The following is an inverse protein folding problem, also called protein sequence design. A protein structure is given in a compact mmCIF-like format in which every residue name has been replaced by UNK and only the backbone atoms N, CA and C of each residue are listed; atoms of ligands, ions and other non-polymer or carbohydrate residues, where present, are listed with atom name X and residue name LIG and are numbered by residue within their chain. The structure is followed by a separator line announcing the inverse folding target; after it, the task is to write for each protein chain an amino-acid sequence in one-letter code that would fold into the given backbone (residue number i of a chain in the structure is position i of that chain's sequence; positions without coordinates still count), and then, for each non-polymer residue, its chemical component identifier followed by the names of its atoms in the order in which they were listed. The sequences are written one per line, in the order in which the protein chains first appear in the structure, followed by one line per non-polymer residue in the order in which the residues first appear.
data_IF_661625184158
#
_entry.id   IF_661625184158
#
_cell.length_a   1.000
_cell.length_b   1.000
_cell.length_c   1.000
_cell.angle_alpha   90.00
_cell.angle_beta   90.00
_cell.angle_gamma   90.00
#
_symmetry.space_group_name_H-M   'P 1'
#
loop_
_entity.id
_entity.type
_entity.pdbx_description
1 polymer ?
#
# COMPACT_ATOMS: atom_id res chain seq x y z
N UNK A 1 -5.89 12.43 19.54
CA UNK A 1 -7.44 11.69 19.47
C UNK A 1 -8.33 11.78 18.46
N UNK A 2 -8.14 10.64 17.71
CA UNK A 2 -9.07 9.69 16.59
C UNK A 2 -10.15 10.20 16.51
N UNK A 3 -10.68 11.14 16.50
CA UNK A 3 -12.12 11.33 16.21
C UNK A 3 -12.92 10.25 15.41
N UNK A 4 -13.36 8.93 15.97
CA UNK A 4 -14.33 8.10 15.32
C UNK A 4 -15.44 8.74 15.54
N UNK A 5 -15.67 8.97 13.76
CA UNK A 5 -17.42 9.80 13.15
C UNK A 5 -17.51 8.77 13.22
N UNK A 6 -19.49 8.25 13.92
CA UNK A 6 -20.11 7.09 13.48
C UNK A 6 -20.63 6.99 11.64
N UNK A 7 -20.24 5.92 11.71
CA UNK A 7 -20.97 5.35 10.25
C UNK A 7 -22.73 5.43 10.63
N UNK A 8 -23.58 6.67 10.04
CA UNK A 8 -24.92 6.71 10.10
C UNK A 8 -25.44 5.43 9.24
N UNK A 9 -25.78 4.70 10.15
CA UNK A 9 -26.44 3.09 9.23
C UNK A 9 -27.80 3.11 8.58
N UNK A 10 -27.78 3.45 7.88
CA UNK A 10 -28.51 2.35 6.92
C UNK A 10 -30.15 2.71 6.90
N UNK A 11 -30.44 2.85 8.52
CA UNK A 11 -32.10 2.94 8.09
C UNK A 11 -32.93 3.65 7.99
N UNK A 12 -32.55 4.69 6.93
CA UNK A 12 -33.70 5.78 6.57
C UNK A 12 -33.72 5.29 5.25
N UNK A 13 -32.58 4.83 4.66
CA UNK A 13 -33.39 4.28 2.98
C UNK A 13 -34.16 3.24 2.66
N UNK A 14 -34.11 2.57 3.40
CA UNK A 14 -35.01 0.74 3.83
C UNK A 14 -36.01 1.32 3.89
N UNK A 15 -36.80 2.14 4.73
CA UNK A 15 -38.13 2.85 5.04
C UNK A 15 -38.32 3.41 3.61
N UNK A 16 -38.07 4.71 3.28
CA UNK A 16 -38.14 5.17 1.91
C UNK A 16 -38.39 4.30 0.82
N UNK A 17 -37.74 2.98 0.56
CA UNK A 17 -37.88 1.78 -0.39
C UNK A 17 -39.17 1.37 0.10
N UNK A 18 -39.51 0.80 1.30
CA UNK A 18 -40.88 0.25 1.84
C UNK A 18 -42.08 1.49 1.64
N UNK A 19 -41.73 2.44 2.22
CA UNK A 19 -42.74 3.72 1.69
C UNK A 19 -43.18 3.83 0.04
N UNK A 20 -42.24 3.80 -0.63
CA UNK A 20 -42.23 3.96 -2.27
C UNK A 20 -42.90 2.14 -2.82
N UNK A 21 -42.70 1.28 -2.19
CA UNK A 21 -43.25 -0.36 -2.47
C UNK A 21 -44.61 -0.34 -2.41
N UNK A 22 -44.68 0.37 -0.80
CA UNK A 22 -46.54 0.30 -0.68
C UNK A 22 -47.36 1.35 -0.88
N UNK A 23 -47.00 2.63 -1.84
CA UNK A 23 -47.86 3.05 -2.29
C UNK A 23 -47.83 2.59 -3.99
N UNK A 24 -47.14 2.04 -4.08
CA UNK A 24 -47.12 1.61 -5.72
C UNK A 24 -48.31 0.30 -5.65
N UNK A 25 -48.38 -0.59 -4.21
CA UNK A 25 -49.11 -1.37 -4.47
C UNK A 25 -50.63 -0.59 -3.59
N UNK A 26 -50.87 0.54 -3.41
CA UNK A 26 -52.41 0.78 -3.22
C UNK A 26 -52.78 1.27 -4.69
N UNK A 27 -51.98 2.04 -5.16
CA UNK A 27 -51.97 2.02 -6.72
C UNK A 27 -52.28 1.08 -7.61
N UNK A 28 -51.60 -0.03 -7.66
CA UNK A 28 -52.16 -1.30 -8.19
C UNK A 28 -53.42 -1.93 -7.24
N UNK A 29 -53.87 -2.15 -6.02
CA UNK A 29 -54.87 -2.29 -5.76
C UNK A 29 -56.16 -1.82 -6.23
N UNK A 30 -55.80 -0.38 -6.78
CA UNK A 30 -56.72 0.39 -7.05
C UNK A 30 -57.18 0.13 -9.05
N UNK A 31 -55.99 0.29 -9.59
CA UNK A 31 -55.99 -0.38 -11.10
C UNK A 31 -56.39 -1.69 -11.40
N UNK A 32 -56.17 -3.03 -11.05
CA UNK A 32 -55.98 -4.13 -11.40
C UNK A 32 -57.89 -4.88 -11.59
N UNK A 33 -58.74 -4.43 -10.09
CA UNK A 33 -60.20 -4.67 -10.31
C UNK A 33 -60.80 -3.70 -11.63
N UNK A 34 -60.23 -2.30 -12.06
CA UNK A 34 -60.79 -1.91 -12.97
C UNK A 34 -60.11 -2.28 -14.62
N UNK A 35 -59.00 -3.13 -14.69
CA UNK A 35 -58.25 -3.74 -15.65
C UNK A 35 -59.07 -5.10 -15.78
N UNK A 36 -58.97 -6.07 -14.85
CA UNK A 36 -60.18 -7.40 -14.61
C UNK A 36 -61.34 -6.75 -15.41
N UNK A 37 -62.19 -6.06 -15.11
CA UNK A 37 -63.67 -5.76 -15.32
C UNK A 37 -63.55 -5.09 -16.81
N UNK A 38 -62.41 -4.41 -17.28
CA UNK A 38 -62.13 -3.76 -19.00
C UNK A 38 -62.33 -4.73 -19.42
N UNK A 39 -61.11 -6.21 -19.40
CA UNK A 39 -60.76 -7.09 -20.14
C UNK A 39 -62.15 -8.09 -20.23
N UNK A 40 -62.93 -8.10 -19.28
CA UNK A 40 -63.99 -8.96 -19.51
C UNK A 40 -65.25 -8.82 -20.68
N UNK A 41 -65.24 -7.23 -20.39
CA UNK A 41 -65.65 -6.58 -20.97
C UNK A 41 -65.62 -6.54 -22.60
N UNK A 42 -64.36 -6.14 -22.97
CA UNK A 42 -63.62 -6.64 -24.05
C UNK A 42 -63.67 -7.67 -24.54
N UNK A 43 -63.85 -8.67 -23.91
CA UNK A 43 -63.78 -10.13 -24.53
C UNK A 43 -65.50 -10.16 -24.75
N UNK A 44 -66.42 -9.77 -24.36
CA UNK A 44 -67.50 -10.07 -24.11
C UNK A 44 -67.63 -9.71 -25.27
N UNK A 45 -67.57 -8.73 -25.78
CA UNK A 45 -67.59 -7.48 -26.69
C UNK A 45 -67.07 -7.83 -28.07
N UNK A 46 -65.83 -8.43 -28.55
CA UNK A 46 -65.14 -9.43 -29.40
C UNK A 46 -66.01 -10.90 -29.68
N UNK A 47 -66.26 -11.27 -29.02
CA UNK A 47 -67.11 -12.92 -28.82
C UNK A 47 -68.24 -12.58 -29.57
N UNK A 48 -68.77 -11.47 -28.72
CA UNK A 48 -70.22 -11.25 -29.75
C UNK A 48 -70.27 -10.81 -31.26
N UNK A 49 -69.38 -9.94 -31.69
CA UNK A 49 -69.01 -9.50 -32.57
C UNK A 49 -68.66 -10.54 -33.81
N UNK A 50 -67.57 -11.42 -33.34
CA UNK A 50 -67.72 -12.43 -34.03
C UNK A 50 -68.62 -13.81 -34.22
N UNK A 51 -69.80 -13.48 -33.57
CA UNK A 51 -70.88 -14.39 -33.87
C UNK A 51 -71.83 -13.81 -34.39
N UNK A 52 -71.77 -12.50 -34.22
CA UNK A 52 -72.53 -11.46 -35.42
C UNK A 52 -72.23 -11.69 -36.89
N UNK A 53 -71.13 -11.56 -37.10
CA UNK A 53 -70.20 -11.96 -38.39
C UNK A 53 -70.77 -13.02 -38.87
N UNK A 54 -70.98 -14.22 -38.22
CA UNK A 54 -71.41 -16.08 -38.15
C UNK A 54 -72.89 -15.84 -38.86
N UNK A 55 -73.80 -15.08 -38.93
CA UNK A 55 -75.19 -14.76 -39.40
C UNK A 55 -75.93 -15.95 -38.31
N UNK A 56 -75.78 -16.03 -37.44
CA UNK A 56 -76.47 -16.76 -36.49
C UNK A 56 -77.57 -15.89 -35.61
N UNK A 57 -78.71 -16.29 -35.39
CA UNK A 57 -79.65 -15.39 -34.63
C UNK A 57 -79.93 -13.85 -34.81
N UNK A 58 -79.66 -13.32 -35.73
CA UNK A 58 -79.11 -11.58 -35.20
C UNK A 58 -79.80 -10.78 -34.57
N UNK A 59 -80.84 -11.08 -34.45
CA UNK A 59 -82.02 -9.93 -33.74
C UNK A 59 -81.60 -10.38 -32.23
N UNK A 60 -81.00 -11.28 -31.60
CA UNK A 60 -81.29 -10.83 -30.37
C UNK A 60 -79.42 -10.90 -29.86
N UNK A 61 -78.21 -11.05 -30.77
CA UNK A 61 -76.57 -11.12 -30.39
C UNK A 61 -77.10 -8.98 -30.83
N UNK A 62 -78.07 -8.66 -32.10
CA UNK A 62 -77.73 -7.59 -31.68
C UNK A 62 -77.82 -6.35 -30.82
N UNK A 63 -78.87 -7.06 -30.03
CA UNK A 63 -79.39 -6.30 -29.23
C UNK A 63 -78.51 -6.48 -27.99
N UNK A 64 -77.82 -7.47 -27.38
CA UNK A 64 -77.18 -7.54 -26.76
C UNK A 64 -75.47 -7.39 -27.01
N UNK A 65 -75.04 -7.08 -28.27
CA UNK A 65 -74.14 -6.08 -28.79
C UNK A 65 -74.06 -4.90 -28.21
N UNK A 66 -75.58 -4.45 -28.55
CA UNK A 66 -75.50 -2.91 -27.87
C UNK A 66 -75.55 -2.48 -26.94
N UNK A 67 -76.18 -3.57 -26.10
CA UNK A 67 -76.07 -3.56 -24.60
C UNK A 67 -74.71 -3.73 -23.59
N UNK A 68 -73.66 -4.33 -24.67
CA UNK A 68 -72.24 -4.22 -24.32
C UNK A 68 -71.39 -3.58 -24.47
N UNK A 69 -72.20 -2.60 -25.45
CA UNK A 69 -71.26 -1.49 -26.26
C UNK A 69 -71.66 -0.23 -25.21
N UNK A 70 -73.11 0.00 -25.11
CA UNK A 70 -73.30 1.02 -24.19
C UNK A 70 -72.71 0.41 -22.53
N UNK A 71 -72.51 -0.78 -22.04
CA UNK A 71 -71.94 -1.03 -20.34
C UNK A 71 -69.65 -0.49 -20.85
N UNK A 72 -69.27 -1.03 -22.51
CA UNK A 72 -68.41 -0.15 -22.15
C UNK A 72 -68.28 1.24 -22.02
N UNK A 73 -68.91 2.05 -22.91
CA UNK A 73 -68.96 3.19 -22.72
C UNK A 73 -69.03 3.91 -21.80
N UNK A 74 -70.09 3.64 -20.67
CA UNK A 74 -70.55 3.78 -19.19
C UNK A 74 -69.14 3.49 -18.63
N UNK A 75 -68.50 2.44 -18.83
CA UNK A 75 -67.66 1.84 -17.88
C UNK A 75 -66.58 3.00 -18.14
N UNK A 76 -65.90 3.50 -19.25
CA UNK A 76 -65.11 4.63 -19.78
C UNK A 76 -65.50 5.69 -19.19
N UNK A 77 -66.89 6.20 -19.47
CA UNK A 77 -67.05 7.67 -18.84
C UNK A 77 -66.59 7.78 -17.28
N UNK A 78 -67.17 6.73 -16.50
CA UNK A 78 -66.98 6.32 -14.70
C UNK A 78 -65.69 6.58 -14.49
N UNK A 79 -64.55 5.83 -15.34
CA UNK A 79 -63.38 5.46 -14.86
C UNK A 79 -62.70 6.29 -15.57
N UNK A 80 -62.49 6.33 -16.42
CA UNK A 80 -61.38 6.89 -17.16
C UNK A 80 -60.63 7.63 -16.16
N UNK A 81 -60.78 8.97 -16.66
CA UNK A 81 -60.34 9.97 -15.13
C UNK A 81 -59.63 9.14 -13.75
N UNK A 82 -60.28 8.14 -13.19
CA UNK A 82 -59.61 7.60 -12.21
C UNK A 82 -58.46 6.50 -12.68
N UNK A 83 -58.78 6.09 -14.15
CA UNK A 83 -57.32 5.43 -14.63
C UNK A 83 -56.86 5.69 -14.96
N UNK A 84 -56.79 6.70 -15.49
CA UNK A 84 -55.66 8.32 -16.07
C UNK A 84 -54.99 8.90 -14.87
N UNK A 85 -55.53 8.73 -13.37
CA UNK A 85 -54.95 9.93 -12.55
C UNK A 85 -53.93 8.80 -12.07
N UNK A 86 -54.64 7.28 -11.41
CA UNK A 86 -53.26 6.59 -11.28
C UNK A 86 -52.55 6.21 -11.93
N UNK A 87 -52.84 5.72 -13.19
CA UNK A 87 -51.61 5.27 -13.87
C UNK A 87 -50.47 6.66 -13.73
N UNK A 88 -50.98 7.96 -13.86
CA UNK A 88 -50.06 8.65 -13.62
C UNK A 88 -49.05 9.08 -12.53
N UNK A 89 -49.81 8.61 -11.47
CA UNK A 89 -49.35 8.53 -9.86
C UNK A 89 -48.50 7.27 -9.93
N UNK A 90 -48.70 5.91 -10.35
CA UNK A 90 -47.86 4.79 -10.66
C UNK A 90 -46.74 4.73 -11.63
N UNK A 91 -46.71 5.88 -12.31
CA UNK A 91 -45.56 6.17 -13.37
C UNK A 91 -44.56 6.83 -12.38
N UNK A 92 -44.88 7.90 -11.63
CA UNK A 92 -44.04 9.30 -10.92
C UNK A 92 -43.29 8.40 -10.06
N UNK A 93 -44.67 7.37 -9.42
CA UNK A 93 -43.35 6.47 -8.19
C UNK A 93 -42.86 5.77 -8.29
N UNK A 94 -42.86 5.01 -9.47
CA UNK A 94 -41.59 3.83 -10.66
C UNK A 94 -40.79 4.79 -10.69
N UNK A 95 -40.65 5.96 -11.32
CA UNK A 95 -39.70 7.18 -11.98
C UNK A 95 -38.88 7.34 -10.40
N UNK A 96 -39.61 7.51 -9.56
CA UNK A 96 -38.92 8.09 -8.34
C UNK A 96 -38.51 6.75 -7.40
N UNK A 97 -38.68 5.97 -7.99
CA UNK A 97 -38.10 4.13 -7.11
C UNK A 97 -37.07 4.09 -8.11
N UNK A 98 -36.69 3.96 -9.29
CA UNK A 98 -35.84 4.10 -10.73
C UNK A 98 -34.69 5.21 -10.00
N UNK A 99 -34.63 6.17 -9.63
CA UNK A 99 -33.76 7.45 -9.54
C UNK A 99 -33.22 7.01 -7.93
N UNK A 100 -34.11 6.38 -6.78
CA UNK A 100 -33.56 6.34 -5.96
C UNK A 100 -32.71 4.94 -5.80
N UNK A 101 -32.88 3.80 -6.74
CA UNK A 101 -32.19 3.01 -6.90
C UNK A 101 -30.69 3.84 -7.57
N UNK A 102 -30.86 3.86 -8.69
CA UNK A 102 -29.76 4.41 -9.21
C UNK A 102 -29.03 5.60 -8.30
N UNK A 103 -28.99 6.36 -7.32
CA UNK A 103 -28.56 6.72 -6.14
C UNK A 103 -27.68 6.02 -5.65
N UNK A 104 -28.43 4.71 -4.89
CA UNK A 104 -27.74 3.32 -4.15
C UNK A 104 -26.92 2.93 -4.87
N UNK A 105 -27.34 2.77 -6.33
CA UNK A 105 -26.43 2.00 -7.33
C UNK A 105 -24.53 2.37 -6.91
N UNK A 106 -25.01 4.21 -7.09
CA UNK A 106 -23.62 4.78 -7.04
C UNK A 106 -23.18 5.33 -6.04
N UNK A 107 -23.45 5.01 -4.89
CA UNK A 107 -22.87 5.16 -3.49
C UNK A 107 -22.23 3.76 -3.53
N UNK A 108 -23.06 2.35 -3.73
CA UNK A 108 -22.19 1.56 -3.23
C UNK A 108 -21.47 0.96 -4.19
N UNK A 109 -20.70 1.84 -5.50
CA UNK A 109 -19.80 1.27 -6.48
C UNK A 109 -18.71 2.56 -6.00
N UNK A 110 -19.40 3.75 -5.50
CA UNK A 110 -18.48 4.92 -4.84
C UNK A 110 -17.63 4.35 -3.34
N UNK A 111 -18.31 3.41 -2.60
CA UNK A 111 -18.05 2.88 -1.41
C UNK A 111 -16.69 1.57 -1.57
N UNK A 112 -16.90 0.78 -2.61
CA UNK A 112 -16.38 -0.03 -2.96
C UNK A 112 -14.97 1.00 -3.66
N UNK A 113 -14.74 1.87 -4.66
CA UNK A 113 -13.67 2.16 -5.19
C UNK A 113 -12.97 2.78 -3.86
N UNK A 114 -13.93 3.29 -3.09
CA UNK A 114 -13.18 4.37 -2.41
C UNK A 114 -12.48 3.54 -0.78
N UNK A 115 -13.21 2.23 -0.88
CA UNK A 115 -12.53 1.72 0.67
C UNK A 115 -11.73 0.96 -0.27
N UNK A 116 -11.46 0.06 -1.81
CA UNK A 116 -10.41 -0.33 -2.14
C UNK A 116 -9.05 1.04 -1.71
N UNK A 117 -9.77 1.83 -2.10
CA UNK A 117 -8.31 3.16 -2.58
C UNK A 117 -7.91 2.87 -1.08
N UNK A 118 -8.50 3.62 0.12
CA UNK A 118 -8.38 3.19 1.19
C UNK A 118 -7.71 2.13 1.80
N UNK A 119 -8.05 1.13 1.73
CA UNK A 119 -7.20 -0.43 1.76
C UNK A 119 -6.10 -0.17 1.11
N UNK A 120 -5.66 0.05 0.38
CA UNK A 120 -4.44 0.28 -0.62
C UNK A 120 -3.65 1.50 0.14
N UNK A 121 -3.91 3.06 0.23
CA UNK A 121 -3.15 3.56 0.90
C UNK A 121 -3.03 2.75 2.29
N UNK A 122 -3.47 2.13 2.67
CA UNK A 122 -3.58 1.82 4.52
C UNK A 122 -2.35 0.55 4.17
N UNK A 123 -2.90 -0.17 3.23
CA UNK A 123 -1.39 -1.35 2.72
C UNK A 123 0.10 -0.85 2.54
N UNK A 124 -0.35 0.34 1.78
CA UNK A 124 1.24 0.97 0.65
C UNK A 124 2.09 1.81 2.71
N UNK A 125 1.19 2.27 3.20
CA UNK A 125 1.46 3.03 4.53
C UNK A 125 2.20 2.25 5.65
N UNK A 126 1.46 0.53 5.70
CA UNK A 126 1.68 -0.52 6.72
C UNK A 126 2.82 -1.00 5.63
N UNK A 127 3.21 -0.83 4.62
CA UNK A 127 4.10 -1.64 3.90
C UNK A 127 5.53 -1.10 4.46
N UNK A 128 5.67 0.18 3.65
CA UNK A 128 6.51 1.24 4.48
C UNK A 128 6.92 1.38 5.82
N UNK A 129 5.97 1.34 6.61
CA UNK A 129 6.41 0.84 8.16
C UNK A 129 7.28 -0.27 7.98
N UNK A 130 6.73 -1.79 7.40
CA UNK A 130 7.15 -2.43 8.09
C UNK A 130 8.95 -2.76 6.93
N UNK A 131 8.79 -1.87 5.89
CA UNK A 131 10.31 -1.63 5.41
C UNK A 131 11.16 -0.39 5.82
N UNK A 132 10.55 0.06 7.10
CA UNK A 132 11.48 1.15 7.49
C UNK A 132 11.75 -0.10 8.98
N UNK A 133 10.75 -0.60 9.66
CA UNK A 133 11.11 -1.77 10.43
C UNK A 133 12.45 -2.67 10.21
N UNK A 134 11.97 -3.17 9.18
CA UNK A 134 13.36 -3.89 8.97
C UNK A 134 14.63 -3.14 8.58
N UNK A 135 14.56 -2.07 8.00
CA UNK A 135 16.18 -1.33 8.54
C UNK A 135 16.28 -1.08 9.46
N UNK A 136 15.64 -0.47 10.36
CA UNK A 136 15.65 -0.72 12.08
C UNK A 136 16.28 -2.02 12.49
N UNK A 137 15.59 -3.00 12.18
CA UNK A 137 16.21 -4.09 12.33
C UNK A 137 17.35 -4.58 12.37
N UNK A 138 17.79 -4.29 10.55
CA UNK A 138 19.32 -4.35 10.43
C UNK A 138 20.03 -3.36 10.74
N UNK A 139 20.07 -2.10 11.17
CA UNK A 139 20.33 -1.29 12.06
C UNK A 139 20.38 -1.46 13.04
N UNK A 140 19.79 -1.94 14.21
CA UNK A 140 19.86 -2.82 15.15
C UNK A 140 20.83 -3.69 15.46
N UNK A 141 20.65 -4.51 14.75
CA UNK A 141 21.82 -6.03 14.72
C UNK A 141 23.40 -5.52 14.69
N UNK A 142 23.47 -4.22 13.80
CA UNK A 142 24.31 -3.62 13.37
C UNK A 142 24.74 -2.09 14.26
N UNK A 143 23.59 -1.92 15.59
CA UNK A 143 24.38 -1.37 16.34
C UNK A 143 24.80 -2.42 18.00
N UNK A 144 25.87 -2.99 17.58
CA UNK A 144 26.53 -4.29 18.46
C UNK A 144 27.01 -3.86 19.95
N UNK A 145 26.91 -4.46 20.91
CA UNK A 145 27.13 -4.42 22.15
C UNK A 145 27.96 -3.39 21.92
N UNK A 146 28.31 -1.98 22.48
CA UNK A 146 29.82 -0.80 22.35
C UNK A 146 30.12 -1.83 23.49
N UNK A 147 31.49 -1.74 22.93
CA UNK A 147 32.46 -2.01 23.42
C UNK A 147 32.73 -1.09 24.56
N UNK A 148 33.17 -1.41 25.79
CA UNK A 148 33.58 -0.10 27.32
C UNK A 148 34.79 0.18 26.41
N UNK A 149 34.77 1.84 26.12
CA UNK A 149 36.28 2.18 25.64
C UNK A 149 36.61 2.12 27.15
N UNK A 150 38.18 1.63 27.27
CA UNK A 150 39.65 1.29 28.01
C UNK A 150 39.96 2.28 27.99
N UNK A 151 40.59 3.21 28.39
CA UNK A 151 41.40 4.47 28.48
C UNK A 151 42.84 4.40 28.88
N UNK A 152 42.77 3.70 30.20
CA UNK A 152 43.76 2.57 30.67
C UNK A 152 43.21 1.76 31.73
N UNK A 153 44.35 0.64 32.29
CA UNK A 153 44.14 -0.88 32.96
C UNK A 153 43.18 -0.32 34.00
N UNK A 154 43.02 0.67 34.66
CA UNK A 154 41.84 1.00 35.46
C UNK A 154 40.76 1.78 35.42
N UNK A 155 40.47 2.18 34.29
CA UNK A 155 39.81 3.08 34.26
C UNK A 155 38.60 2.50 32.81
N UNK A 156 38.00 1.92 33.51
CA UNK A 156 36.50 1.43 32.37
C UNK A 156 35.57 2.65 32.30
N UNK A 157 35.36 2.77 31.37
CA UNK A 157 33.72 3.67 31.41
C UNK A 157 32.73 3.00 30.66
N UNK A 158 31.50 2.84 31.40
CA UNK A 158 30.49 2.21 31.00
C UNK A 158 29.70 3.24 30.17
N UNK A 159 29.46 3.04 28.84
CA UNK A 159 28.95 4.04 28.03
C UNK A 159 27.46 3.96 28.01
N UNK A 160 26.95 3.56 28.97
CA UNK A 160 25.34 3.08 29.51
C UNK A 160 24.72 4.03 30.02
N UNK A 161 25.36 4.48 31.20
CA UNK A 161 25.32 5.67 32.33
C UNK A 161 25.80 6.96 31.42
N UNK A 162 26.11 7.34 30.70
CA UNK A 162 26.27 8.69 30.53
C UNK A 162 25.11 8.96 29.18
N UNK A 163 24.81 10.43 29.50
CA UNK A 163 23.94 11.47 28.96
C UNK A 163 24.48 11.22 27.44
N UNK A 164 23.52 11.41 26.63
CA UNK A 164 23.91 11.71 24.97
C UNK A 164 24.44 12.89 24.72
N UNK A 165 24.82 13.81 25.34
CA UNK A 165 25.72 15.25 25.43
C UNK A 165 26.63 15.04 25.67
N UNK A 166 26.91 13.83 26.84
CA UNK A 166 28.16 13.85 27.37
C UNK A 166 29.08 12.81 26.31
N UNK A 167 28.37 11.97 25.54
CA UNK A 167 28.98 11.12 24.52
C UNK A 167 29.37 11.70 23.40
N UNK A 168 28.64 12.87 23.18
CA UNK A 168 29.02 13.70 21.51
C UNK A 168 30.01 14.31 22.21
N UNK A 169 30.30 14.75 23.36
CA UNK A 169 31.73 15.43 23.68
C UNK A 169 32.93 14.63 24.13
N UNK A 170 32.51 13.47 24.11
CA UNK A 170 34.17 12.72 24.26
C UNK A 170 34.16 12.05 22.99
N UNK A 171 33.15 11.96 22.13
CA UNK A 171 33.15 11.26 20.64
C UNK A 171 34.37 12.47 19.98
N UNK A 172 34.22 14.10 19.99
CA UNK A 172 34.74 14.93 19.58
C UNK A 172 36.01 15.09 20.31
N UNK A 173 36.03 15.07 21.53
CA UNK A 173 38.01 14.91 22.08
C UNK A 173 38.32 13.83 21.09
N UNK A 174 38.29 12.61 21.74
CA UNK A 174 38.22 11.37 20.66
C UNK A 174 38.86 11.56 18.63
N UNK A 175 38.05 12.26 18.44
CA UNK A 175 38.42 12.17 16.96
C UNK A 175 39.22 13.11 17.25
N UNK A 176 39.46 14.26 17.80
CA UNK A 176 40.74 15.22 17.80
C UNK A 176 42.15 14.25 18.22
N UNK A 177 41.71 13.63 19.35
CA UNK A 177 43.30 12.87 19.64
C UNK A 177 43.81 11.35 18.55
N UNK A 178 42.75 10.88 17.93
CA UNK A 178 42.97 10.25 17.08
C UNK A 178 43.26 10.70 15.85
N UNK A 179 42.84 12.19 15.30
CA UNK A 179 43.44 12.76 14.15
C UNK A 179 44.65 12.94 14.21
N UNK A 180 45.32 13.66 16.13
CA UNK A 180 46.85 14.01 16.30
C UNK A 180 47.81 12.62 16.38
N UNK A 181 47.64 11.69 16.71
CA UNK A 181 47.78 10.50 16.60
C UNK A 181 47.96 9.91 14.95
N UNK A 182 47.39 9.80 14.45
CA UNK A 182 47.27 9.53 13.32
C UNK A 182 48.17 10.61 11.96
N UNK A 183 47.93 12.34 12.36
CA UNK A 183 49.18 12.84 12.19
C UNK A 183 50.83 12.51 12.17
N UNK A 184 50.59 12.42 13.76
CA UNK A 184 51.99 11.96 14.14
C UNK A 184 52.60 10.52 13.03
N UNK A 185 51.85 9.67 13.73
CA UNK A 185 52.11 8.36 12.70
C UNK A 185 52.46 8.29 11.32
N UNK A 186 52.15 9.04 10.83
CA UNK A 186 51.88 9.15 9.24
C UNK A 186 52.77 10.10 8.47
N UNK A 187 52.84 11.19 9.19
CA UNK A 187 53.74 12.13 8.88
C UNK A 187 54.96 12.73 9.39
N UNK A 188 54.88 11.94 10.82
CA UNK A 188 56.52 12.69 11.40
C UNK A 188 57.15 10.95 11.80
N UNK A 189 56.04 9.73 12.35
CA UNK A 189 57.43 8.65 12.10
C UNK A 189 57.71 7.53 11.20
N UNK A 190 56.36 7.31 10.27
CA UNK A 190 56.58 6.56 9.31
C UNK A 190 57.84 7.10 8.58
N UNK A 191 57.89 8.43 7.71
CA UNK A 191 59.36 9.08 6.90
C UNK A 191 60.49 8.55 8.33
N UNK A 192 60.30 9.04 9.65
CA UNK A 192 61.82 9.05 10.10
C UNK A 192 61.84 7.30 9.91
N UNK A 193 60.97 6.42 10.00
CA UNK A 193 61.56 4.70 9.91
C UNK A 193 62.05 4.25 8.88
N UNK A 194 61.66 5.11 8.16
CA UNK A 194 61.94 4.99 6.06
C UNK A 194 62.83 5.44 6.52
N UNK A 195 63.65 6.42 6.73
CA UNK A 195 64.45 7.29 6.51
C UNK A 195 65.99 6.00 7.88
N UNK A 196 65.30 5.86 8.85
CA UNK A 196 66.58 4.78 9.82
C UNK A 196 66.35 3.10 9.34
N UNK A 197 65.41 2.91 8.34
CA UNK A 197 65.73 1.26 7.29
C UNK A 197 66.59 1.92 6.80
N UNK A 198 66.98 2.89 5.99
CA UNK A 198 67.73 3.29 4.58
C UNK A 198 69.33 2.84 5.31
N UNK A 199 68.99 3.69 6.60
CA UNK A 199 70.26 3.96 7.28
C UNK A 199 70.71 2.50 7.70
N UNK A 200 70.06 1.64 7.88
CA UNK A 200 70.00 0.23 8.76
C UNK A 200 70.95 -0.33 7.40
N UNK A 201 69.85 -0.35 6.32
CA UNK A 201 70.14 -0.90 4.69
C UNK A 201 72.04 -0.46 4.34
N UNK A 202 72.44 0.69 4.43
CA UNK A 202 73.82 0.90 4.35
C UNK A 202 74.78 0.44 4.87
N UNK A 203 74.31 0.55 6.17
CA UNK A 203 75.12 -0.33 7.37
C UNK A 203 75.61 -1.43 7.07
N UNK A 204 74.16 -2.50 6.71
CA UNK A 204 74.11 -3.88 6.82
C UNK A 204 75.10 -4.24 5.34
N UNK A 205 75.19 -3.14 4.22
CA UNK A 205 76.11 -3.30 2.86
C UNK A 205 77.27 -3.19 3.59
N UNK A 206 77.89 -1.96 3.92
CA UNK A 206 78.97 -2.20 4.95
C UNK A 206 79.71 -3.17 5.73
N UNK A 207 78.93 -3.60 6.35
CA UNK A 207 79.26 -5.31 7.41
C UNK A 207 79.28 -6.65 6.25
N UNK A 208 78.50 -6.42 5.52
CA UNK A 208 78.87 -7.42 4.28
C UNK A 208 80.12 -7.31 3.58
N UNK A 209 80.51 -5.79 3.30
CA UNK A 209 81.53 -5.30 2.33
C UNK A 209 83.09 -5.75 3.31
N UNK A 210 82.72 -5.19 4.51
CA UNK A 210 83.62 -5.54 5.81
C UNK A 210 83.69 -6.84 5.79
N UNK A 211 82.97 -7.81 5.85
CA UNK A 211 82.97 -9.31 5.88
C UNK A 211 83.68 -10.07 5.22
N UNK A 212 83.26 -9.68 3.86
CA UNK A 212 84.21 -10.52 2.43
C UNK A 212 85.43 -9.68 2.05
N UNK A 213 86.27 -8.48 2.76
CA UNK A 213 87.17 -8.28 3.06
C UNK A 213 88.18 -9.14 3.91
N UNK A 214 87.31 -9.18 5.08
CA UNK A 214 88.11 -10.31 6.36
C UNK A 214 88.32 -11.75 5.75
N UNK A 215 87.08 -12.33 5.43
CA UNK A 215 86.82 -13.21 5.16
C UNK A 215 87.78 -13.96 3.91
N UNK A 216 87.34 -13.17 2.78
CA UNK A 216 88.46 -13.20 1.18
C UNK A 216 89.36 -12.43 1.04
N UNK A 217 89.76 -11.53 0.95
CA UNK A 217 90.59 -10.40 0.48
C UNK A 217 91.65 -10.93 1.75
N UNK A 218 91.57 -10.91 3.20
CA UNK A 218 92.65 -11.37 4.02
C UNK A 218 93.11 -12.42 4.40
N UNK A 219 92.31 -13.50 4.42
CA UNK A 219 92.40 -15.15 4.47
C UNK A 219 93.15 -15.24 2.86
N UNK A 220 92.92 -14.88 1.51
CA UNK A 220 93.66 -14.90 0.52
C UNK A 220 94.79 -14.31 0.74
N UNK A 221 95.15 -13.11 1.47
CA UNK A 221 96.40 -12.81 1.98
C UNK A 221 97.26 -13.33 2.74
N UNK A 222 97.31 -13.72 3.41
CA UNK A 222 97.12 -14.87 4.80
C UNK A 222 97.77 -15.78 3.32
N UNK A 223 97.10 -16.45 3.05
CA UNK A 223 97.25 -18.01 2.20
C UNK A 223 98.49 -17.44 1.35
N UNK A 224 98.66 -16.36 0.33
CA UNK A 224 99.55 -15.69 -0.12
C UNK A 224 101.05 -15.56 0.47
N UNK A 225 100.68 -15.13 1.65
CA UNK A 225 101.86 -14.73 2.43
C UNK A 225 102.76 -15.91 3.30
N UNK A 226 101.78 -17.10 3.28
CA UNK A 226 102.21 -18.45 3.93
C UNK A 226 102.80 -19.31 2.90
N UNK A 227 102.30 -18.92 1.73
CA UNK A 227 103.27 -19.75 0.50
C UNK A 227 103.93 -19.06 -0.01
N UNK A 228 104.10 -17.82 -0.27
CA UNK A 228 105.96 -17.36 -0.06
C UNK A 228 107.02 -17.35 1.12
N UNK A 229 106.49 -17.71 2.51
CA UNK A 229 107.42 -17.81 3.16
C UNK A 229 107.70 -19.59 3.41
N UNK A 230 107.11 -20.19 2.79
CA UNK A 230 107.03 -21.87 2.29
C UNK A 230 108.43 -22.07 1.14
N UNK A 231 108.11 -20.88 0.01
CA UNK A 231 109.00 -21.04 -1.26
C UNK A 231 110.31 -20.42 -0.74
N UNK A 232 110.45 -19.34 0.40
CA UNK A 232 111.55 -18.78 0.38
C UNK A 232 112.22 -19.51 1.97
N UNK A 233 111.72 -20.62 2.36
CA UNK A 233 112.91 -21.31 3.10
C UNK A 233 112.99 -23.18 2.21
N UNK A 234 113.41 -22.73 1.12
CA UNK A 234 114.28 -23.98 0.35
C UNK A 234 115.65 -23.39 -0.30
#
# INVERSE_FOLDING_TARGET
MTGNEPIQVVGSSATEHLEIISEQADHLDTLFPLFQRLIQLIQKFYGLKSLIDSNFELSNHIKTFENVYSELEEFFNENYDKLSIELVELNKTDKSYQDLYLSKLRETQGLDNGSLNKISVNFEKSFDEFLKELELKKLSKNVGNLKPIVIDQDNIINLNELSKSQILDILKVEKIKRSKLNFNNEKILLPKLYSSKKDFESFKEIDSNLQKFIEQDLKSLNKKIQNFNQSHNI
#
